data_IF_850826254492
#
_entry.id   IF_850826254492
#
_cell.length_a   1.000
_cell.length_b   1.000
_cell.length_c   1.000
_cell.angle_alpha   90.00
_cell.angle_beta   90.00
_cell.angle_gamma   90.00
#
_symmetry.space_group_name_H-M   'P 1'
#
loop_
_entity.id
_entity.type
_entity.pdbx_description
1 polymer ?
#
# COMPACT_ATOMS: atom_id res chain seq x y z
N UNK A 1 -11.57 -101.00 1.03
CA UNK A 1 -12.42 -100.47 1.75
C UNK A 1 -12.30 -99.14 2.29
N UNK A 2 -12.22 -97.80 2.27
CA UNK A 2 -12.61 -96.71 1.60
C UNK A 2 -11.59 -95.81 1.48
N UNK A 3 -12.12 -94.87 0.50
CA UNK A 3 -11.58 -93.83 0.54
C UNK A 3 -11.85 -92.35 1.30
N UNK A 4 -10.88 -91.25 1.92
CA UNK A 4 -11.19 -90.07 1.91
C UNK A 4 -9.74 -89.04 1.14
N UNK A 5 -10.65 -88.63 0.00
CA UNK A 5 -10.18 -87.16 -0.68
C UNK A 5 -10.73 -86.08 0.44
N UNK A 6 -9.44 -85.08 0.99
CA UNK A 6 -9.41 -83.94 1.48
C UNK A 6 -9.44 -82.99 0.65
N UNK A 7 -10.51 -82.53 0.06
CA UNK A 7 -10.78 -81.46 -0.77
C UNK A 7 -10.43 -79.87 0.29
N UNK A 8 -10.02 -79.57 -0.43
CA UNK A 8 -9.38 -77.57 0.13
C UNK A 8 -10.73 -76.87 -0.91
N UNK A 9 -11.29 -76.48 0.40
CA UNK A 9 -12.56 -75.34 -0.39
C UNK A 9 -11.71 -74.32 -1.58
N UNK A 10 -12.60 -73.82 -2.55
CA UNK A 10 -11.98 -72.73 -3.36
C UNK A 10 -12.08 -71.90 -2.83
N UNK A 11 -10.44 -70.68 -3.19
CA UNK A 11 -11.13 -69.57 -2.63
C UNK A 11 -11.59 -68.60 -3.84
N UNK A 12 -12.59 -67.58 -2.92
CA UNK A 12 -13.64 -66.76 -3.63
C UNK A 12 -13.12 -65.56 -3.90
N UNK A 13 -11.98 -65.26 -5.19
CA UNK A 13 -11.39 -64.43 -5.39
C UNK A 13 -12.35 -63.51 -5.61
N UNK A 14 -12.52 -62.17 -4.79
CA UNK A 14 -13.86 -61.19 -5.04
C UNK A 14 -12.87 -60.46 -4.93
N UNK A 15 -12.48 -59.77 -6.36
CA UNK A 15 -12.26 -58.22 -6.59
C UNK A 15 -12.93 -57.48 -6.95
N UNK A 16 -12.67 -56.67 -5.69
CA UNK A 16 -13.76 -55.23 -5.63
C UNK A 16 -14.15 -54.59 -7.25
N UNK A 17 -14.66 -54.28 -7.72
CA UNK A 17 -15.44 -53.80 -8.95
C UNK A 17 -14.50 -52.37 -8.98
N UNK A 18 -13.97 -52.25 -10.23
CA UNK A 18 -12.87 -51.48 -10.09
C UNK A 18 -14.07 -49.91 -10.43
N UNK A 19 -13.79 -49.32 -10.22
CA UNK A 19 -14.57 -47.73 -10.33
C UNK A 19 -14.50 -47.27 -11.86
N UNK A 20 -15.88 -47.55 -12.74
CA UNK A 20 -16.31 -47.57 -13.66
C UNK A 20 -15.52 -45.70 -14.49
N UNK A 21 -15.13 -45.75 -16.20
CA UNK A 21 -13.79 -45.43 -16.14
C UNK A 21 -14.80 -43.55 -16.51
N UNK A 22 -16.53 -43.62 -16.60
CA UNK A 22 -17.06 -42.32 -16.54
C UNK A 22 -17.32 -42.10 -15.44
N UNK A 23 -17.25 -42.56 -14.36
CA UNK A 23 -17.41 -41.96 -13.05
C UNK A 23 -16.28 -40.93 -12.50
N UNK A 24 -15.25 -41.54 -12.77
CA UNK A 24 -13.88 -40.56 -12.89
C UNK A 24 -13.30 -39.54 -13.36
N UNK A 25 -14.25 -39.19 -14.70
CA UNK A 25 -14.37 -38.35 -15.59
C UNK A 25 -15.61 -37.06 -15.56
N UNK A 26 -16.89 -37.68 -14.45
CA UNK A 26 -17.88 -37.06 -14.43
C UNK A 26 -17.23 -36.07 -12.59
N UNK A 27 -16.33 -36.88 -11.78
CA UNK A 27 -16.24 -35.99 -11.10
C UNK A 27 -14.70 -35.25 -11.24
N UNK A 28 -14.19 -35.36 -11.75
CA UNK A 28 -13.09 -34.26 -12.74
C UNK A 28 -13.86 -33.02 -13.07
N UNK A 29 -14.57 -33.39 -13.54
CA UNK A 29 -15.40 -32.14 -14.59
C UNK A 29 -16.49 -31.42 -13.73
N UNK A 30 -16.51 -31.94 -12.71
CA UNK A 30 -17.03 -31.37 -11.11
C UNK A 30 -16.21 -30.50 -10.66
N UNK A 31 -15.02 -31.10 -10.14
CA UNK A 31 -14.24 -30.49 -9.35
C UNK A 31 -13.46 -29.61 -10.49
N UNK A 32 -13.24 -29.30 -11.94
CA UNK A 32 -13.40 -28.25 -12.55
C UNK A 32 -14.33 -26.94 -12.67
N UNK A 33 -15.60 -27.55 -12.65
CA UNK A 33 -16.29 -27.02 -12.97
C UNK A 33 -16.31 -25.63 -11.55
N UNK A 34 -16.56 -26.54 -10.43
CA UNK A 34 -16.25 -26.16 -9.06
C UNK A 34 -15.42 -24.83 -8.51
N UNK A 35 -13.84 -25.85 -9.28
CA UNK A 35 -12.98 -24.54 -9.23
C UNK A 35 -12.98 -23.14 -10.20
N UNK A 36 -13.53 -23.73 -11.18
CA UNK A 36 -14.05 -22.27 -12.20
C UNK A 36 -14.66 -21.48 -11.74
N UNK A 37 -16.24 -21.69 -11.12
CA UNK A 37 -16.72 -21.25 -10.20
C UNK A 37 -16.16 -20.54 -9.47
N UNK A 38 -15.65 -20.72 -8.10
CA UNK A 38 -14.91 -20.72 -7.28
C UNK A 38 -13.94 -19.22 -7.40
N UNK A 39 -13.65 -19.69 -8.44
CA UNK A 39 -12.43 -18.59 -8.99
C UNK A 39 -12.82 -17.20 -9.83
N UNK A 40 -14.49 -17.80 -10.57
CA UNK A 40 -14.61 -16.79 -10.80
C UNK A 40 -15.58 -15.77 -9.86
N UNK A 41 -15.64 -16.23 -8.64
CA UNK A 41 -16.85 -15.61 -7.54
C UNK A 41 -15.94 -14.75 -6.72
N UNK A 42 -14.35 -15.36 -6.40
CA UNK A 42 -13.50 -14.57 -5.71
C UNK A 42 -12.95 -13.65 -6.70
N UNK A 43 -12.80 -13.75 -8.17
CA UNK A 43 -12.28 -12.78 -8.87
C UNK A 43 -13.06 -11.71 -9.10
N UNK A 44 -14.56 -12.33 -9.20
CA UNK A 44 -15.49 -11.53 -9.30
C UNK A 44 -15.71 -10.01 -8.37
N UNK A 45 -15.87 -10.65 -6.87
CA UNK A 45 -15.88 -10.06 -5.88
C UNK A 45 -14.61 -9.53 -5.60
N UNK A 46 -13.37 -10.03 -6.07
CA UNK A 46 -12.36 -8.80 -5.58
C UNK A 46 -12.45 -7.47 -6.90
N UNK A 47 -12.77 -7.87 -7.64
CA UNK A 47 -12.97 -6.47 -8.84
C UNK A 47 -13.91 -6.29 -8.12
N UNK A 48 -14.96 -5.99 -7.92
CA UNK A 48 -16.39 -5.10 -7.27
C UNK A 48 -15.47 -4.36 -5.99
N UNK A 49 -14.79 -4.88 -5.35
CA UNK A 49 -14.75 -4.78 -3.68
C UNK A 49 -13.57 -3.34 -4.19
N UNK A 50 -12.53 -3.82 -5.45
CA UNK A 50 -11.51 -2.72 -5.73
C UNK A 50 -12.30 -1.77 -6.42
N UNK A 51 -13.23 -1.84 -7.32
CA UNK A 51 -14.25 -1.18 -7.98
C UNK A 51 -14.70 0.05 -7.14
N UNK A 52 -15.49 -0.45 -5.61
CA UNK A 52 -16.40 0.04 -4.82
C UNK A 52 -15.14 0.63 -3.88
N UNK A 53 -13.94 0.36 -3.94
CA UNK A 53 -13.01 1.09 -2.75
C UNK A 53 -12.92 2.83 -3.13
N UNK A 54 -13.14 3.26 -4.17
CA UNK A 54 -12.99 5.12 -4.31
C UNK A 54 -12.86 5.38 -3.44
N UNK A 55 -12.09 6.84 -2.95
CA UNK A 55 -11.83 7.78 -2.20
C UNK A 55 -12.48 8.77 -2.24
N UNK A 56 -13.02 9.92 -1.70
CA UNK A 56 -13.78 11.05 -1.69
C UNK A 56 -12.81 11.88 -1.61
N UNK A 57 -11.62 11.99 -0.23
CA UNK A 57 -11.12 13.12 0.25
C UNK A 57 -9.71 12.63 -0.70
N UNK A 58 -9.38 13.51 -1.64
CA UNK A 58 -8.28 12.99 -2.51
C UNK A 58 -7.02 13.82 -2.21
N UNK A 59 -7.74 15.34 -1.92
CA UNK A 59 -6.82 16.70 -1.25
C UNK A 59 -6.27 17.42 -2.81
N UNK A 60 -5.68 18.56 -2.62
CA UNK A 60 -4.79 19.29 -3.74
C UNK A 60 -3.76 18.87 -3.85
N UNK A 61 -3.40 18.95 -5.37
CA UNK A 61 -1.88 19.15 -5.90
C UNK A 61 -1.42 20.43 -5.85
N UNK A 62 -2.12 21.38 -5.65
CA UNK A 62 -1.46 22.36 -5.05
C UNK A 62 -1.29 23.05 -3.74
N UNK A 63 -0.05 22.76 -2.96
CA UNK A 63 -0.27 22.95 -1.70
C UNK A 63 -0.62 24.24 -1.26
N UNK A 64 -0.27 25.18 -2.20
CA UNK A 64 -0.54 26.47 -1.65
C UNK A 64 -2.36 27.22 -1.64
N UNK A 65 -2.98 25.75 -2.62
CA UNK A 65 -4.06 26.42 -2.18
C UNK A 65 -4.88 25.65 -0.93
N UNK A 66 -4.06 25.06 -0.51
CA UNK A 66 -4.93 24.49 1.36
C UNK A 66 -4.80 25.32 2.30
N UNK A 67 -6.00 25.74 2.97
CA UNK A 67 -6.16 26.42 4.01
C UNK A 67 -5.75 25.91 5.62
N UNK A 68 -4.68 26.27 5.88
CA UNK A 68 -3.89 25.56 6.98
C UNK A 68 -4.79 26.06 8.34
N UNK A 69 -4.93 25.07 9.03
CA UNK A 69 -5.09 25.28 10.81
C UNK A 69 -4.05 25.82 11.08
N UNK A 70 -4.32 27.09 12.05
CA UNK A 70 -3.61 27.58 13.03
C UNK A 70 -2.60 28.85 12.47
N UNK A 71 -2.07 30.04 12.90
CA UNK A 71 -0.55 30.75 12.68
C UNK A 71 0.28 30.10 12.39
N UNK A 72 0.75 30.38 11.41
CA UNK A 72 2.42 29.80 10.92
C UNK A 72 2.57 30.57 9.23
N UNK A 73 3.70 30.10 8.85
CA UNK A 73 4.02 30.19 7.45
C UNK A 73 3.97 28.66 6.15
N UNK A 74 2.47 28.99 6.09
CA UNK A 74 2.23 27.97 5.07
C UNK A 74 3.33 27.75 3.69
N UNK A 75 3.59 28.62 3.64
CA UNK A 75 4.30 29.21 2.20
C UNK A 75 5.77 28.83 2.29
N UNK A 76 6.38 29.04 3.47
CA UNK A 76 7.72 27.77 3.70
C UNK A 76 7.39 26.39 4.09
N UNK A 77 6.44 25.99 4.80
CA UNK A 77 5.86 24.63 4.92
C UNK A 77 5.37 24.00 3.30
N UNK A 78 4.63 25.01 2.27
CA UNK A 78 4.64 23.66 1.08
C UNK A 78 5.84 24.39 0.24
N UNK A 79 6.97 24.96 0.43
CA UNK A 79 8.44 25.44 -0.03
C UNK A 79 9.03 23.73 -0.12
N UNK A 80 8.98 23.56 1.59
CA UNK A 80 9.66 22.69 1.68
C UNK A 80 8.86 20.52 0.89
N UNK A 81 7.88 21.04 0.75
CA UNK A 81 7.35 19.98 0.39
C UNK A 81 7.47 19.81 -1.74
N UNK A 82 7.78 21.09 -1.84
CA UNK A 82 8.13 20.89 -3.88
C UNK A 82 9.52 21.29 -3.66
N UNK A 83 10.39 21.26 -3.04
CA UNK A 83 11.75 21.29 -2.51
C UNK A 83 11.82 19.78 -2.43
N UNK A 84 11.17 18.69 -1.55
CA UNK A 84 11.56 17.12 -2.03
C UNK A 84 10.82 16.78 -3.22
N UNK A 85 9.77 17.45 -4.03
CA UNK A 85 9.66 16.84 -5.14
C UNK A 85 10.78 17.15 -6.07
N UNK A 86 11.08 18.30 -5.95
CA UNK A 86 12.39 18.23 -7.30
C UNK A 86 13.74 17.77 -7.00
N UNK A 87 14.09 17.56 -5.79
CA UNK A 87 15.51 16.63 -5.60
C UNK A 87 15.05 15.60 -6.01
N UNK A 88 13.72 14.52 -5.26
CA UNK A 88 13.76 13.40 -5.95
C UNK A 88 14.28 13.28 -7.57
N UNK A 89 13.19 14.09 -8.41
CA UNK A 89 12.89 14.31 -9.47
C UNK A 89 14.29 14.16 -10.48
N UNK A 90 15.25 15.28 -9.87
CA UNK A 90 16.53 15.68 -10.43
C UNK A 90 17.61 14.28 -9.15
N UNK A 91 16.97 13.44 -8.49
CA UNK A 91 17.83 12.28 -7.93
C UNK A 91 18.73 12.53 -7.45
N UNK A 92 18.62 14.38 -6.48
CA UNK A 92 19.87 14.88 -6.17
C UNK A 92 19.35 14.01 -4.00
N UNK A 93 20.27 13.35 -4.27
CA UNK A 93 20.14 12.67 -2.45
C UNK A 93 20.53 13.70 -1.48
N UNK A 94 21.43 14.68 -1.78
CA UNK A 94 22.37 15.58 -0.74
C UNK A 94 20.86 16.55 -0.72
N UNK A 95 20.43 17.17 -1.91
CA UNK A 95 19.27 18.03 -1.32
C UNK A 95 17.96 17.56 -1.02
N UNK A 96 17.80 16.28 -1.43
CA UNK A 96 16.44 15.85 -0.77
C UNK A 96 16.57 15.54 1.34
N UNK A 97 17.96 15.15 1.47
CA UNK A 97 18.41 15.23 2.93
C UNK A 97 18.46 16.24 3.46
N UNK A 98 18.93 17.73 3.01
CA UNK A 98 18.83 19.09 3.33
C UNK A 98 17.64 19.51 4.36
N UNK A 99 16.32 18.93 3.63
CA UNK A 99 14.97 19.14 3.77
C UNK A 99 14.61 19.01 5.11
N UNK A 100 15.49 17.31 5.50
CA UNK A 100 15.41 16.86 7.12
C UNK A 100 15.52 17.42 8.29
N UNK A 101 15.49 17.25 9.70
CA UNK A 101 16.38 17.81 10.30
C UNK A 101 17.38 16.54 11.00
N UNK A 102 18.91 16.92 11.33
CA UNK A 102 19.25 15.84 11.95
C UNK A 102 19.32 14.61 12.03
N UNK A 103 18.16 14.73 13.29
CA UNK A 103 17.88 13.43 13.75
C UNK A 103 16.58 13.15 13.36
N UNK A 104 15.88 13.46 12.13
CA UNK A 104 14.76 13.05 11.83
C UNK A 104 14.20 11.69 10.96
N UNK A 105 13.29 11.40 11.40
CA UNK A 105 12.66 10.04 11.08
C UNK A 105 11.88 9.93 10.47
N UNK A 106 12.91 8.76 9.14
CA UNK A 106 11.67 8.25 8.01
C UNK A 106 11.34 6.95 7.91
N UNK A 107 9.96 6.55 7.80
CA UNK A 107 9.43 5.14 7.92
C UNK A 107 8.49 5.21 6.63
N UNK A 108 9.08 4.21 5.41
CA UNK A 108 8.96 3.94 4.43
C UNK A 108 7.45 3.30 4.64
N UNK A 109 6.74 3.13 3.00
CA UNK A 109 5.31 2.40 3.39
C UNK A 109 5.47 0.52 3.62
N UNK A 110 6.67 -0.05 3.64
CA UNK A 110 6.97 -1.36 3.72
C UNK A 110 7.34 -1.92 5.34
N UNK A 111 7.61 -0.21 5.95
CA UNK A 111 7.90 -0.16 7.52
C UNK A 111 9.15 -0.64 7.39
N UNK A 112 10.40 0.11 6.74
CA UNK A 112 11.62 0.20 6.88
C UNK A 112 12.15 1.60 7.62
N UNK A 113 12.56 1.99 8.32
CA UNK A 113 12.53 2.96 9.27
C UNK A 113 14.15 3.19 8.73
N UNK A 114 14.19 4.41 9.21
CA UNK A 114 15.70 5.05 8.83
C UNK A 114 15.90 6.25 9.37
N UNK A 115 17.06 6.93 10.71
CA UNK A 115 17.22 7.35 11.62
C UNK A 115 18.37 8.84 11.32
N UNK A 116 17.96 9.63 11.12
CA UNK A 116 19.01 10.86 11.16
C UNK A 116 19.13 11.39 9.32
N UNK A 117 19.35 12.30 9.29
CA UNK A 117 19.67 12.67 7.93
C UNK A 117 20.86 12.13 7.15
N UNK A 118 21.63 11.69 7.77
CA UNK A 118 22.93 11.29 6.90
C UNK A 118 22.44 9.41 6.36
N UNK A 119 21.45 9.29 7.50
CA UNK A 119 20.84 7.50 6.73
C UNK A 119 20.08 7.72 5.73
N UNK A 120 19.04 8.93 5.85
CA UNK A 120 18.00 8.90 5.22
C UNK A 120 18.72 9.53 3.69
N UNK A 121 19.73 10.33 3.47
CA UNK A 121 20.35 10.85 2.45
C UNK A 121 21.48 9.84 1.87
N UNK A 122 22.28 8.68 2.73
CA UNK A 122 22.98 7.45 2.08
C UNK A 122 21.77 6.47 1.26
N UNK A 123 20.84 6.30 1.95
CA UNK A 123 19.80 5.22 1.49
C UNK A 123 19.08 5.80 -0.11
N UNK A 124 18.49 7.20 -0.12
CA UNK A 124 18.06 7.69 -0.89
C UNK A 124 19.08 7.83 -2.39
N UNK A 125 20.27 7.94 -1.98
CA UNK A 125 21.59 8.17 -2.94
C UNK A 125 21.53 6.65 -3.57
N UNK A 126 21.56 5.12 -2.95
CA UNK A 126 21.58 4.36 -3.57
C UNK A 126 19.96 3.92 -4.75
N UNK A 127 18.67 4.28 -3.95
CA UNK A 127 17.42 4.19 -4.41
C UNK A 127 17.65 4.98 -5.85
N UNK A 128 17.85 6.10 -5.04
CA UNK A 128 18.43 7.11 -7.01
C UNK A 128 19.16 6.61 -8.18
N UNK A 129 20.12 5.94 -7.39
CA UNK A 129 21.13 4.98 -8.66
C UNK A 129 20.06 3.81 -8.92
N UNK A 130 18.97 3.17 -8.39
CA UNK A 130 18.81 1.71 -8.32
C UNK A 130 17.14 1.87 -9.18
N UNK A 131 16.15 1.80 -8.04
CA UNK A 131 15.13 1.06 -8.21
C UNK A 131 14.11 2.48 -8.24
N UNK A 132 14.37 3.77 -7.82
CA UNK A 132 13.87 5.17 -8.25
C UNK A 132 14.63 5.83 -9.00
N UNK A 133 15.57 5.00 -9.72
CA UNK A 133 16.22 6.36 -10.95
C UNK A 133 15.16 6.55 -12.38
N UNK A 134 15.05 7.67 -11.98
CA UNK A 134 13.94 8.46 -13.22
C UNK A 134 12.71 8.76 -12.54
N UNK A 135 12.42 8.33 -11.70
CA UNK A 135 10.64 8.20 -10.98
C UNK A 135 10.59 9.77 -10.39
N UNK A 136 8.99 10.08 -10.17
CA UNK A 136 9.43 11.49 -9.90
C UNK A 136 7.88 11.47 -8.52
N UNK A 137 7.95 12.40 -7.83
CA UNK A 137 7.07 12.58 -6.92
C UNK A 137 5.56 13.22 -7.04
N UNK A 138 4.48 12.48 -6.90
CA UNK A 138 3.40 13.02 -6.94
C UNK A 138 2.37 13.41 -5.69
N UNK A 139 2.17 14.35 -5.22
CA UNK A 139 1.66 14.23 -3.75
C UNK A 139 0.67 15.34 -3.92
N UNK A 140 -0.98 15.50 -3.07
CA UNK A 140 -1.27 15.89 -2.95
C UNK A 140 -2.23 16.03 -1.83
N UNK A 141 -2.43 17.51 -1.04
CA UNK A 141 -2.07 17.74 0.09
C UNK A 141 -3.41 17.25 0.53
N UNK A 142 -3.70 17.12 1.78
CA UNK A 142 -5.43 17.28 2.73
C UNK A 142 -5.29 17.32 3.58
N UNK A 143 -4.09 18.30 4.21
CA UNK A 143 -4.42 19.57 5.47
C UNK A 143 -3.41 20.13 6.32
N UNK A 144 -3.07 21.16 5.99
CA UNK A 144 -1.59 21.38 6.87
C UNK A 144 -2.60 22.18 8.34
N UNK A 145 -1.64 21.60 9.29
CA UNK A 145 -2.01 22.18 10.55
C UNK A 145 -0.73 22.61 11.66
N UNK A 146 -0.67 23.60 11.68
CA UNK A 146 0.78 24.49 12.74
C UNK A 146 0.01 23.94 14.42
N UNK A 147 1.19 23.87 14.98
CA UNK A 147 0.89 23.33 16.27
C UNK A 147 1.80 24.47 17.16
N UNK A 148 1.79 25.75 16.93
CA UNK A 148 2.49 26.40 17.11
C UNK A 148 3.23 27.09 16.36
N UNK A 149 4.20 28.28 16.31
CA UNK A 149 4.97 29.19 15.12
C UNK A 149 5.94 28.32 14.85
N UNK A 150 6.70 27.43 15.32
CA UNK A 150 8.14 26.47 15.00
C UNK A 150 7.52 25.24 14.96
N UNK A 151 6.03 24.59 14.65
CA UNK A 151 5.54 23.00 14.28
C UNK A 151 4.79 22.88 13.55
N UNK A 152 4.63 22.30 12.44
CA UNK A 152 3.59 22.22 11.36
C UNK A 152 3.11 20.38 11.18
N UNK A 153 2.05 20.13 11.04
CA UNK A 153 1.74 18.69 10.60
C UNK A 153 1.35 18.52 9.16
N UNK A 154 1.77 18.00 8.05
CA UNK A 154 0.81 18.06 7.25
C UNK A 154 0.51 16.58 6.71
N UNK A 155 -0.52 16.29 6.21
CA UNK A 155 -1.53 14.93 5.93
C UNK A 155 -1.24 14.88 4.11
N UNK A 156 -1.12 14.01 3.42
CA UNK A 156 -1.51 14.34 1.72
C UNK A 156 -1.74 12.55 1.89
N UNK A 157 -1.58 12.48 0.24
CA UNK A 157 -1.39 11.45 -0.35
C UNK A 157 -0.65 11.50 -1.69
N UNK A 158 0.21 10.17 -1.61
CA UNK A 158 1.29 10.83 -2.43
C UNK A 158 1.65 9.12 -3.39
N UNK A 159 2.08 9.34 -4.34
CA UNK A 159 3.37 7.91 -5.21
C UNK A 159 4.17 8.56 -5.92
N UNK A 160 4.85 7.15 -5.91
CA UNK A 160 6.03 7.60 -6.81
C UNK A 160 5.45 7.28 -8.74
N UNK A 161 5.91 7.85 -9.59
CA UNK A 161 5.74 7.17 -10.98
C UNK A 161 6.86 8.09 -11.84
N UNK A 162 6.44 7.02 -13.55
CA UNK A 162 7.56 7.41 -14.59
C UNK A 162 6.35 7.77 -15.43
N UNK A 163 6.45 8.70 -16.33
CA UNK A 163 5.86 8.94 -17.51
C UNK A 163 4.96 9.88 -17.16
N UNK A 164 3.48 9.56 -17.02
CA UNK A 164 2.41 10.10 -17.24
C UNK A 164 2.33 10.31 -15.42
N UNK A 165 1.43 11.35 -14.85
CA UNK A 165 1.06 11.34 -13.35
C UNK A 165 -0.10 10.74 -13.33
N UNK A 166 0.00 9.39 -12.28
CA UNK A 166 -1.44 9.23 -11.47
C UNK A 166 -2.13 9.99 -11.43
N UNK A 167 -4.06 9.49 -11.69
CA UNK A 167 -4.63 9.93 -11.45
C UNK A 167 -5.08 9.47 -9.92
N UNK A 168 -5.12 8.71 -9.34
CA UNK A 168 -4.94 8.31 -8.11
C UNK A 168 -3.75 8.23 -7.33
N UNK A 169 -4.00 8.45 -5.96
CA UNK A 169 -2.44 8.77 -5.17
C UNK A 169 -3.06 7.76 -4.00
N UNK A 170 -2.05 6.09 -3.74
CA UNK A 170 -2.43 5.21 -3.20
C UNK A 170 -2.37 5.18 -2.20
N UNK A 171 -1.14 6.12 -1.44
CA UNK A 171 -0.37 6.28 -0.35
C UNK A 171 -0.52 7.17 0.26
N UNK A 172 -0.44 7.27 1.92
CA UNK A 172 -1.22 8.11 2.45
C UNK A 172 0.00 8.85 3.35
N UNK A 173 0.27 9.89 3.65
CA UNK A 173 2.02 10.30 3.64
C UNK A 173 1.28 11.53 5.17
N UNK A 174 2.31 11.46 6.28
CA UNK A 174 2.30 12.47 6.84
C UNK A 174 3.76 12.95 7.25
N UNK A 175 3.64 14.18 7.27
CA UNK A 175 5.00 14.85 7.43
C UNK A 175 5.00 15.58 9.15
N UNK A 176 6.00 15.64 9.86
CA UNK A 176 6.20 16.61 10.95
C UNK A 176 7.09 17.75 10.52
N UNK A 177 7.24 18.74 10.51
CA UNK A 177 7.93 19.62 10.14
C UNK A 177 8.24 20.62 11.02
N UNK A 178 9.51 21.10 11.44
CA UNK A 178 9.56 22.00 12.21
C UNK A 178 10.88 23.01 11.74
N UNK A 179 10.53 24.33 12.21
CA UNK A 179 11.15 25.45 12.10
C UNK A 179 12.54 25.31 12.71
N UNK A 180 13.41 25.40 12.41
CA UNK A 180 15.26 25.22 13.43
C UNK A 180 15.55 26.54 13.54
N UNK A 181 16.23 26.39 14.39
CA UNK A 181 17.09 28.29 14.70
C UNK A 181 17.81 28.97 13.95
N UNK A 182 17.41 28.43 12.68
CA UNK A 182 18.12 29.34 11.36
C UNK A 182 17.12 29.74 11.01
N UNK A 183 15.56 29.53 11.39
CA UNK A 183 14.67 30.22 10.51
C UNK A 183 14.38 29.17 9.21
N UNK A 184 14.58 28.02 9.08
CA UNK A 184 14.25 27.17 7.91
C UNK A 184 13.55 26.13 8.58
N UNK A 185 12.30 25.86 7.90
CA UNK A 185 11.92 24.52 7.91
C UNK A 185 12.38 24.04 6.94
N UNK A 186 11.95 22.23 8.28
CA UNK A 186 12.74 21.15 8.08
C UNK A 186 11.73 19.98 8.10
N UNK A 187 11.59 18.58 7.82
CA UNK A 187 10.94 17.75 8.11
C UNK A 187 11.74 16.89 9.15
N UNK A 188 11.03 16.86 10.38
CA UNK A 188 11.59 16.16 11.23
C UNK A 188 11.13 14.63 11.64
N UNK A 189 10.03 14.46 10.41
CA UNK A 189 9.67 12.54 10.81
C UNK A 189 8.73 12.93 9.33
N UNK A 190 8.82 11.69 8.72
CA UNK A 190 7.76 11.29 7.15
C UNK A 190 8.05 10.14 7.61
N UNK A 191 6.46 9.50 7.29
CA UNK A 191 5.76 8.54 7.12
C UNK A 191 4.88 8.23 6.10
N UNK A 192 4.80 7.35 5.40
CA UNK A 192 3.90 7.04 4.59
C UNK A 192 3.17 5.25 4.82
N UNK A 193 2.50 4.81 3.94
CA UNK A 193 1.96 3.73 3.86
C UNK A 193 0.95 3.61 2.72
N UNK A 194 1.03 2.57 2.67
CA UNK A 194 0.19 1.71 1.42
C UNK A 194 -1.33 1.77 1.48
N UNK A 195 -2.27 1.91 1.07
CA UNK A 195 -3.56 1.64 1.36
C UNK A 195 -4.25 0.71 0.86
N UNK A 196 -4.50 -0.20 1.78
CA UNK A 196 -5.03 -1.71 1.35
C UNK A 196 -6.61 -1.58 0.70
N UNK A 197 -6.83 -1.24 -0.20
CA UNK A 197 -7.97 -0.68 -0.61
C UNK A 197 -9.51 -2.22 -0.65
N UNK A 198 -9.21 -3.26 -0.90
CA UNK A 198 -9.96 -3.99 -0.74
C UNK A 198 -10.07 -4.50 0.75
N UNK A 199 -9.21 -4.73 1.55
CA UNK A 199 -9.02 -5.21 3.13
C UNK A 199 -9.76 -3.89 3.72
N UNK A 200 -9.58 -2.32 3.54
CA UNK A 200 -10.53 -1.24 3.88
C UNK A 200 -11.84 -1.91 3.84
N UNK A 201 -12.04 -1.68 2.45
CA UNK A 201 -13.92 -1.95 1.64
C UNK A 201 -14.31 -2.54 2.85
N UNK A 202 -13.72 -4.26 2.78
CA UNK A 202 -14.05 -5.18 3.66
C UNK A 202 -14.42 -4.82 5.29
N UNK A 203 -13.48 -4.34 5.70
CA UNK A 203 -13.83 -3.68 6.81
C UNK A 203 -14.61 -2.96 7.18
N UNK A 204 -15.00 -2.03 6.24
CA UNK A 204 -16.49 -1.23 6.36
C UNK A 204 -17.74 -2.41 6.16
N UNK A 205 -17.82 -3.22 5.10
CA UNK A 205 -18.56 -4.09 5.09
C UNK A 205 -19.01 -4.50 6.19
N UNK A 206 -17.83 -4.62 7.39
CA UNK A 206 -18.21 -5.78 8.61
C UNK A 206 -18.40 -4.82 9.25
N UNK A 207 -18.08 -3.79 9.49
CA UNK A 207 -18.10 -2.82 10.66
C UNK A 207 -18.55 -1.41 10.11
N UNK A 208 -19.55 -0.82 9.16
CA UNK A 208 -20.14 0.33 8.54
C UNK A 208 -19.81 1.54 9.68
N UNK A 209 -19.58 1.46 11.04
CA UNK A 209 -19.94 2.87 11.81
C UNK A 209 -18.14 3.26 11.77
N UNK A 210 -17.23 2.15 11.54
CA UNK A 210 -16.15 2.55 11.20
C UNK A 210 -15.39 3.50 9.98
N UNK A 211 -16.57 3.47 8.99
CA UNK A 211 -16.05 4.39 7.69
C UNK A 211 -16.09 6.09 8.31
N UNK A 212 -15.09 6.67 8.08
CA UNK A 212 -14.52 8.23 8.25
C UNK A 212 -15.47 8.71 7.83
N UNK A 213 -16.27 9.98 8.61
CA UNK A 213 -17.16 10.94 8.31
C UNK A 213 -17.18 11.71 7.24
N UNK A 214 -15.03 11.79 7.18
CA UNK A 214 -15.51 12.29 5.14
C UNK A 214 -15.58 11.69 4.46
N UNK A 215 -15.53 10.85 4.22
CA UNK A 215 -15.69 9.11 3.22
C UNK A 215 -17.13 8.68 3.45
N UNK A 216 -18.16 8.98 3.94
CA UNK A 216 -19.69 8.85 4.06
C UNK A 216 -20.27 9.36 3.09
#
# INVERSE_FOLDING_TARGET
>A
MPTAQLTAPASTDTTPPRPGRSRRRTVKRVLVATALTLGLTAGGGYLWLSAASDVKVTGTATCAEVQAAGAGDRDAVCAVLSDLSRAWGDADADAYGRLFTQDATYTTYIGTHYQGRADITGAHRALFGGFLKGTRLADSVLGIRFLGDDAALVTSRGDTYTGARPGELTKVQTYTLVREADGRWRIAAFQNTQRQAVMEKGSFLLAPGTVPQAER
#
